data_IF_172456523617
#
_entry.id   IF_172456523617
#
_cell.length_a   1.000
_cell.length_b   1.000
_cell.length_c   1.000
_cell.angle_alpha   90.00
_cell.angle_beta   90.00
_cell.angle_gamma   90.00
#
_symmetry.space_group_name_H-M   'P 1'
#
loop_
_entity.id
_entity.type
_entity.pdbx_description
1 polymer ?
#
# COMPACT_ATOMS: atom_id res chain seq x y z
N UNK A 1 -17.01 6.88 16.76
CA UNK A 1 -17.72 7.63 14.88
C UNK A 1 -17.80 5.94 14.73
N UNK A 2 -18.84 6.37 13.68
CA UNK A 2 -19.00 5.16 13.05
C UNK A 2 -18.15 4.76 11.54
N UNK A 3 -17.96 3.78 11.26
CA UNK A 3 -16.75 3.84 10.26
C UNK A 3 -16.73 2.35 9.50
N UNK A 4 -16.40 2.84 7.82
CA UNK A 4 -16.57 1.60 7.04
C UNK A 4 -15.49 1.54 6.97
N UNK A 5 -14.81 0.09 7.06
CA UNK A 5 -13.66 -0.59 6.19
C UNK A 5 -13.85 -1.28 5.07
N UNK A 6 -13.53 -0.92 3.60
CA UNK A 6 -13.80 -1.92 2.87
C UNK A 6 -13.18 -2.90 2.80
N UNK A 7 -13.40 -4.15 1.79
CA UNK A 7 -12.23 -5.39 2.03
C UNK A 7 -12.39 -6.21 2.75
N UNK A 8 -12.91 -6.71 3.43
CA UNK A 8 -13.23 -7.06 4.91
C UNK A 8 -12.41 -8.20 5.00
N UNK A 9 -11.98 -9.36 3.95
CA UNK A 9 -11.04 -10.26 4.02
C UNK A 9 -9.59 -9.92 3.69
N UNK A 10 -9.41 -8.72 3.65
CA UNK A 10 -7.56 -8.53 3.59
C UNK A 10 -7.03 -8.27 4.62
N UNK A 11 -5.89 -8.75 5.05
CA UNK A 11 -4.90 -8.54 6.26
C UNK A 11 -4.89 -7.35 7.06
N UNK A 12 -4.52 -5.93 5.95
CA UNK A 12 -4.80 -4.84 6.22
C UNK A 12 -5.83 -4.23 6.88
N UNK A 13 -7.31 -4.68 6.46
CA UNK A 13 -8.51 -4.08 6.73
C UNK A 13 -8.31 -4.23 8.39
N UNK A 14 -7.67 -5.48 9.27
CA UNK A 14 -7.67 -5.87 10.53
C UNK A 14 -7.00 -5.47 11.07
N UNK A 15 -5.36 -5.20 10.04
CA UNK A 15 -4.73 -4.14 10.68
C UNK A 15 -5.26 -2.48 10.86
N UNK A 16 -6.12 -1.98 9.94
CA UNK A 16 -6.21 -0.41 10.22
C UNK A 16 -7.48 -0.55 11.58
N UNK A 17 -8.38 -1.98 11.58
CA UNK A 17 -9.15 -1.63 12.57
C UNK A 17 -8.25 -1.93 14.00
N UNK A 18 -7.38 -2.56 14.11
CA UNK A 18 -6.68 -2.49 15.29
C UNK A 18 -5.97 -1.04 15.47
N UNK A 19 -6.01 -0.47 14.58
CA UNK A 19 -5.89 1.10 14.88
C UNK A 19 -7.06 2.18 15.05
N UNK A 20 -7.79 1.78 15.18
CA UNK A 20 -9.20 2.51 15.37
C UNK A 20 -10.15 1.40 16.02
N UNK A 21 -10.12 0.76 16.98
CA UNK A 21 -10.41 0.16 18.43
C UNK A 21 -11.20 0.73 18.83
N UNK A 22 -10.93 2.33 18.98
CA UNK A 22 -12.26 2.92 19.80
C UNK A 22 -13.35 3.00 19.16
N UNK A 23 -13.17 3.18 17.68
CA UNK A 23 -14.70 3.00 17.17
C UNK A 23 -15.44 2.51 16.82
N UNK A 24 -16.74 2.88 16.27
CA UNK A 24 -17.81 1.30 15.67
C UNK A 24 -17.25 1.42 14.38
N UNK A 25 -17.16 -0.36 14.02
CA UNK A 25 -16.24 -0.88 12.82
C UNK A 25 -17.31 -1.23 11.96
N UNK A 26 -17.78 -0.74 11.11
CA UNK A 26 -18.11 -1.65 10.04
C UNK A 26 -17.68 -2.23 8.81
N UNK A 27 -17.89 -3.73 8.39
CA UNK A 27 -16.80 -3.73 7.21
C UNK A 27 -17.51 -4.40 5.93
N UNK A 28 -17.20 -3.72 5.08
CA UNK A 28 -17.95 -3.83 4.26
C UNK A 28 -17.03 -5.03 3.38
N UNK A 29 -17.64 -6.01 2.63
CA UNK A 29 -17.21 -7.03 1.68
C UNK A 29 -18.80 -7.80 0.84
N UNK A 30 -19.04 -7.99 -0.83
CA UNK A 30 -19.58 -8.19 -1.36
C UNK A 30 -19.94 -9.82 -1.32
N UNK A 31 -19.68 -10.68 -0.39
CA UNK A 31 -20.21 -11.98 0.17
C UNK A 31 -20.58 -11.77 1.68
N UNK A 32 -20.95 -10.95 2.56
CA UNK A 32 -22.11 -11.12 3.35
C UNK A 32 -23.25 -10.75 3.48
N UNK A 33 -24.45 -11.53 3.84
CA UNK A 33 -25.43 -12.09 3.40
C UNK A 33 -26.30 -10.90 3.90
N UNK A 34 -25.74 -9.83 4.74
CA UNK A 34 -27.18 -8.86 4.61
C UNK A 34 -25.63 -7.84 5.86
N UNK A 35 -25.78 -6.53 5.53
CA UNK A 35 -26.81 -5.98 4.53
C UNK A 35 -25.66 -5.85 2.97
N UNK A 36 -26.48 -5.96 1.87
CA UNK A 36 -25.50 -5.67 0.37
C UNK A 36 -24.99 -5.30 0.16
N UNK A 37 -23.94 -5.18 -0.24
CA UNK A 37 -22.45 -4.34 -0.05
C UNK A 37 -22.00 -4.09 -1.72
N UNK A 38 -21.84 -2.63 -1.87
CA UNK A 38 -21.45 -2.45 -3.20
C UNK A 38 -20.50 -3.23 -3.95
N UNK A 39 -20.98 -3.50 -5.55
CA UNK A 39 -19.67 -4.00 -6.17
C UNK A 39 -18.64 -3.10 -6.67
N UNK A 40 -17.39 -3.74 -6.45
CA UNK A 40 -16.05 -2.93 -6.91
C UNK A 40 -16.37 -2.39 -8.60
N UNK A 41 -16.59 -3.31 -9.15
CA UNK A 41 -17.03 -3.07 -10.57
C UNK A 41 -18.14 -2.44 -11.04
N UNK A 42 -18.90 -2.22 -10.08
CA UNK A 42 -19.87 -0.83 -10.71
C UNK A 42 -19.58 0.17 -11.27
N UNK A 43 -20.36 0.91 -12.41
CA UNK A 43 -20.10 2.38 -12.49
C UNK A 43 -20.53 3.14 -11.69
N UNK A 44 -21.68 2.78 -11.25
CA UNK A 44 -22.28 3.65 -9.86
C UNK A 44 -21.47 2.95 -8.42
N UNK A 45 -20.25 2.91 -8.51
CA UNK A 45 -19.72 2.56 -6.61
C UNK A 45 -19.66 3.39 -6.16
N UNK A 46 -19.83 4.39 -6.59
CA UNK A 46 -19.43 5.86 -5.64
C UNK A 46 -21.16 6.28 -4.87
N UNK A 47 -21.69 6.26 -6.15
CA UNK A 47 -23.21 6.35 -5.34
C UNK A 47 -24.25 5.29 -4.70
N UNK A 48 -23.53 4.12 -4.46
CA UNK A 48 -23.94 2.97 -4.00
C UNK A 48 -23.44 3.02 -2.96
N UNK A 49 -22.33 3.44 -2.41
CA UNK A 49 -21.13 3.53 -1.16
C UNK A 49 -21.66 4.42 -0.57
N UNK A 50 -22.45 5.17 -1.19
CA UNK A 50 -22.68 6.62 -0.30
C UNK A 50 -24.35 6.20 -0.06
N UNK A 51 -25.21 5.53 -0.41
CA UNK A 51 -26.83 5.24 0.02
C UNK A 51 -26.08 4.29 1.10
N UNK A 52 -25.22 3.31 1.23
CA UNK A 52 -24.67 2.35 2.20
C UNK A 52 -24.17 3.34 3.25
N UNK A 53 -23.45 4.05 3.29
CA UNK A 53 -22.85 5.40 4.21
C UNK A 53 -24.43 5.57 5.08
N UNK A 54 -25.29 6.01 3.89
CA UNK A 54 -26.34 6.81 4.78
C UNK A 54 -27.48 6.29 5.64
N UNK A 55 -27.81 4.56 4.58
CA UNK A 55 -28.56 3.20 5.63
C UNK A 55 -27.79 3.01 6.55
N UNK A 56 -26.45 3.07 6.95
CA UNK A 56 -25.68 2.69 8.06
C UNK A 56 -25.11 3.85 9.33
N UNK A 57 -25.08 4.87 9.01
CA UNK A 57 -24.68 6.33 9.58
C UNK A 57 -23.74 6.22 9.55
N UNK A 58 -22.93 6.08 8.86
CA UNK A 58 -21.37 6.20 8.92
C UNK A 58 -20.89 7.08 8.44
N UNK A 59 -19.83 7.87 9.11
CA UNK A 59 -19.18 9.04 9.47
C UNK A 59 -18.46 8.68 8.67
N UNK A 60 -17.09 8.12 8.35
CA UNK A 60 -15.75 7.85 7.57
C UNK A 60 -15.63 6.71 6.75
N UNK A 61 -15.22 6.94 5.97
CA UNK A 61 -14.74 5.53 4.58
C UNK A 61 -13.45 5.51 4.77
N UNK A 62 -13.27 4.33 4.87
CA UNK A 62 -11.49 3.55 4.06
C UNK A 62 -11.55 2.50 3.57
N UNK A 63 -11.46 3.29 2.03
CA UNK A 63 -11.38 2.43 1.05
C UNK A 63 -10.12 1.52 1.25
N UNK A 64 -10.17 0.06 1.17
CA UNK A 64 -8.61 -0.97 0.94
C UNK A 64 -8.22 -1.00 -0.53
N UNK A 65 -9.06 -0.83 -1.32
CA UNK A 65 -8.85 -1.49 -3.16
C UNK A 65 -8.44 -0.31 -4.00
N UNK A 66 -7.78 -0.14 -4.77
CA UNK A 66 -7.25 0.54 -5.68
C UNK A 66 -8.41 1.72 -6.45
N UNK A 67 -9.34 0.59 -7.05
CA UNK A 67 -10.55 0.87 -7.72
C UNK A 67 -11.66 1.72 -6.79
N UNK A 68 -11.78 1.54 -5.58
CA UNK A 68 -12.64 1.89 -4.66
C UNK A 68 -11.86 3.39 -4.22
N UNK A 69 -10.98 3.87 -4.01
CA UNK A 69 -10.29 4.51 -3.54
C UNK A 69 -10.59 5.35 -4.27
N UNK A 70 -9.82 5.30 -5.78
CA UNK A 70 -10.30 6.14 -6.68
C UNK A 70 -11.85 6.71 -6.95
N UNK A 71 -12.30 6.12 -7.05
CA UNK A 71 -13.61 6.45 -6.98
C UNK A 71 -14.10 7.08 -5.77
N UNK A 72 -14.17 6.96 -4.76
CA UNK A 72 -14.16 7.55 -3.71
C UNK A 72 -13.70 9.29 -4.12
N UNK A 73 -12.55 9.37 -3.80
CA UNK A 73 -11.64 10.38 -3.67
C UNK A 73 -12.28 11.07 -4.93
N UNK A 74 -12.32 10.62 -6.67
CA UNK A 74 -13.16 11.58 -7.59
C UNK A 74 -14.63 12.28 -6.75
N UNK A 75 -15.30 10.86 -6.12
CA UNK A 75 -16.88 11.99 -5.31
C UNK A 75 -16.43 12.66 -3.96
N UNK A 76 -15.16 12.77 -3.47
CA UNK A 76 -15.07 13.00 -2.41
C UNK A 76 -15.95 14.36 -1.53
N UNK A 77 -16.41 15.51 -2.59
CA UNK A 77 -17.12 16.71 -2.17
C UNK A 77 -18.67 16.03 -2.06
N UNK A 78 -19.32 15.33 -3.21
CA UNK A 78 -20.21 14.24 -2.37
C UNK A 78 -20.59 14.06 -1.29
N UNK A 79 -19.68 13.43 -0.80
CA UNK A 79 -19.42 12.28 0.32
C UNK A 79 -19.55 13.44 1.65
N UNK A 80 -19.06 14.69 1.12
CA UNK A 80 -18.90 15.65 2.79
C UNK A 80 -20.13 16.84 2.45
N UNK A 81 -21.04 16.55 1.59
CA UNK A 81 -22.28 17.05 1.72
C UNK A 81 -23.11 16.40 2.96
N UNK A 82 -22.89 15.11 2.69
CA UNK A 82 -23.87 14.21 4.01
C UNK A 82 -23.02 14.54 5.13
N UNK A 83 -21.50 14.90 5.41
CA UNK A 83 -21.03 14.51 6.80
C UNK A 83 -20.15 13.48 6.94
N UNK A 84 -20.25 13.02 5.82
CA UNK A 84 -19.27 11.70 5.21
C UNK A 84 -17.77 12.04 5.23
N UNK A 85 -16.69 11.69 5.90
CA UNK A 85 -15.12 12.07 5.15
C UNK A 85 -14.65 10.33 4.43
N UNK A 86 -14.28 10.69 3.40
CA UNK A 86 -13.68 10.08 2.79
C UNK A 86 -12.00 9.98 3.43
N UNK A 87 -11.69 8.96 3.95
CA UNK A 87 -10.09 8.92 4.20
C UNK A 87 -9.17 8.21 3.49
N UNK A 88 -8.13 8.64 2.78
CA UNK A 88 -7.29 8.64 1.96
C UNK A 88 -6.89 9.50 1.12
N UNK A 89 -5.94 9.50 0.08
CA UNK A 89 -4.88 10.23 -0.95
C UNK A 89 -4.43 9.24 -1.91
N UNK A 90 -3.88 10.86 -2.58
CA UNK A 90 -3.16 9.52 -3.76
C UNK A 90 -1.69 9.90 -3.26
N UNK A 91 -1.34 10.60 -2.17
CA UNK A 91 -0.01 10.68 -2.09
C UNK A 91 1.09 9.09 -2.09
N UNK A 92 2.32 9.44 -2.54
CA UNK A 92 2.76 8.40 -3.08
C UNK A 92 4.21 9.35 -2.81
N UNK A 93 5.55 8.74 -2.24
CA UNK A 93 7.14 8.76 -2.13
C UNK A 93 7.66 8.00 -2.03
N UNK A 94 8.51 8.13 -3.33
CA UNK A 94 9.93 7.11 -3.95
C UNK A 94 11.46 7.85 -3.67
N UNK A 95 12.16 6.65 -2.71
CA UNK A 95 13.52 7.01 -2.88
C UNK A 95 14.24 6.22 -3.38
N UNK A 96 13.82 5.98 -4.78
CA UNK A 96 14.40 4.71 -5.99
C UNK A 96 16.04 5.17 -5.88
N UNK A 97 17.14 4.57 -5.97
CA UNK A 97 18.03 5.03 -6.57
C UNK A 97 18.66 4.88 -7.94
N UNK A 98 17.52 4.18 -8.51
CA UNK A 98 17.72 3.77 -10.25
C UNK A 98 15.99 3.16 -10.69
N UNK A 99 15.86 3.40 -11.93
CA UNK A 99 14.60 2.88 -12.48
C UNK A 99 15.19 1.65 -13.76
N UNK A 100 14.37 0.93 -14.33
CA UNK A 100 14.38 -0.02 -15.09
C UNK A 100 13.78 -0.58 -15.94
N UNK A 101 13.41 0.01 -17.23
CA UNK A 101 12.69 -0.59 -18.45
C UNK A 101 12.86 -1.64 -19.28
N UNK A 102 14.19 -2.22 -19.14
CA UNK A 102 14.61 -3.40 -19.61
C UNK A 102 15.10 -4.24 -19.00
N UNK A 103 15.44 -6.05 -19.43
CA UNK A 103 16.49 -6.48 -18.58
C UNK A 103 17.37 -6.45 -18.76
N UNK A 104 17.99 -5.70 -20.02
CA UNK A 104 19.64 -5.31 -20.16
C UNK A 104 19.54 -3.81 -19.60
N UNK A 105 19.29 -3.70 -19.51
CA UNK A 105 19.24 -1.94 -18.83
C UNK A 105 19.22 -2.53 -17.23
N UNK A 106 18.10 -3.35 -16.35
CA UNK A 106 18.31 -3.40 -15.43
C UNK A 106 19.51 -4.82 -14.64
N UNK A 107 20.58 -5.10 -15.67
CA UNK A 107 21.52 -6.46 -15.04
C UNK A 107 22.23 -5.32 -14.50
N UNK A 108 22.33 -4.20 -15.79
CA UNK A 108 23.35 -2.59 -15.77
C UNK A 108 23.17 -1.97 -14.65
N UNK A 109 22.22 -1.72 -14.14
CA UNK A 109 21.71 -0.75 -13.09
C UNK A 109 21.80 -1.63 -11.65
N UNK A 110 21.58 -2.92 -11.73
CA UNK A 110 21.84 -3.90 -10.70
C UNK A 110 23.65 -3.45 -9.88
N UNK A 111 24.17 -4.02 -10.83
CA UNK A 111 25.52 -3.42 -11.03
C UNK A 111 26.52 -2.51 -10.56
N UNK A 112 25.80 -1.31 -10.78
CA UNK A 112 26.10 0.14 -10.81
C UNK A 112 25.68 -0.08 -9.62
N UNK A 113 24.32 -0.47 -8.33
CA UNK A 113 24.04 -0.11 -7.54
C UNK A 113 24.61 -1.36 -6.40
N UNK A 114 26.03 -1.57 -6.78
CA UNK A 114 26.65 -2.58 -6.18
C UNK A 114 26.49 -4.34 -5.94
N UNK A 115 25.19 -4.85 -6.82
CA UNK A 115 25.15 -6.09 -6.66
C UNK A 115 25.89 -6.77 -7.34
N UNK A 116 26.89 -8.46 -6.48
CA UNK A 116 25.84 -8.94 -5.71
C UNK A 116 26.25 -8.68 -4.60
N UNK A 117 27.18 -7.56 -3.94
CA UNK A 117 27.62 -7.31 -2.56
C UNK A 117 26.33 -6.46 -1.78
N UNK A 118 25.73 -6.00 -2.60
CA UNK A 118 24.79 -5.25 -1.62
C UNK A 118 23.39 -5.56 -1.97
N UNK A 119 22.46 -5.75 -0.80
CA UNK A 119 21.38 -6.11 -1.20
C UNK A 119 20.93 -5.19 -1.25
N UNK A 120 19.84 -5.77 -2.53
CA UNK A 120 18.85 -4.81 -3.49
C UNK A 120 17.41 -5.07 -3.13
N UNK A 121 16.30 -4.38 -2.98
CA UNK A 121 14.66 -4.71 -3.28
C UNK A 121 14.86 -3.69 -4.36
N UNK A 122 13.28 -4.05 -5.14
CA UNK A 122 12.85 -3.68 -6.36
C UNK A 122 11.07 -3.54 -6.05
N UNK A 123 10.60 -2.95 -7.10
CA UNK A 123 9.52 -2.61 -6.91
C UNK A 123 8.55 -1.87 -8.43
N UNK A 124 7.37 -2.32 -8.41
CA UNK A 124 7.31 -1.34 -9.44
C UNK A 124 7.08 0.14 -9.94
N UNK A 125 7.38 0.89 -10.76
CA UNK A 125 6.79 2.47 -10.84
C UNK A 125 5.66 2.79 -10.74
N UNK A 126 4.92 2.34 -10.55
CA UNK A 126 3.09 2.43 -10.49
C UNK A 126 2.96 2.11 -9.38
N UNK A 127 3.73 1.62 -8.35
CA UNK A 127 3.51 1.53 -6.56
C UNK A 127 2.65 -0.19 -6.73
N UNK A 128 2.34 -0.22 -7.46
CA UNK A 128 1.41 -1.82 -7.44
C UNK A 128 2.50 -2.98 -6.66
N UNK A 129 1.73 -3.64 -5.64
CA UNK A 129 2.25 -4.59 -5.04
C UNK A 129 3.44 -4.07 -4.12
N UNK A 130 3.74 -5.00 -3.55
CA UNK A 130 5.15 -4.86 -2.38
C UNK A 130 6.32 -4.72 -2.90
N UNK A 131 7.46 -4.48 -2.30
CA UNK A 131 8.87 -4.30 -2.59
C UNK A 131 9.34 -5.81 -2.70
N UNK A 132 10.01 -6.53 -3.45
CA UNK A 132 10.92 -7.23 -3.26
C UNK A 132 12.56 -7.71 -3.45
N UNK A 133 12.53 -8.41 -2.51
CA UNK A 133 14.82 -8.38 -1.98
C UNK A 133 15.40 -9.10 -3.27
N UNK A 134 16.18 -9.03 -3.29
CA UNK A 134 17.13 -9.51 -4.82
C UNK A 134 18.02 -10.62 -3.67
N UNK A 135 17.58 -11.98 -3.54
CA UNK A 135 18.21 -13.08 -2.92
C UNK A 135 18.56 -13.88 -3.40
N UNK A 136 19.93 -14.48 -4.39
CA UNK A 136 20.70 -15.36 -5.29
C UNK A 136 20.49 -16.82 -4.08
N UNK A 137 20.69 -16.91 -2.47
CA UNK A 137 20.81 -18.54 -1.53
C UNK A 137 19.36 -18.79 -1.87
N UNK A 138 18.69 -18.19 -2.64
CA UNK A 138 17.19 -18.82 -2.56
C UNK A 138 17.19 -19.62 -3.89
N UNK A 139 17.45 -20.99 -3.17
CA UNK A 139 17.19 -22.06 -4.41
C UNK A 139 16.17 -22.64 -4.86
N UNK A 140 15.00 -22.58 -4.05
CA UNK A 140 13.69 -23.41 -3.66
C UNK A 140 12.49 -22.52 -4.47
N UNK A 141 12.10 -23.25 -5.91
CA UNK A 141 10.98 -22.79 -6.94
C UNK A 141 9.80 -23.09 -6.25
N UNK A 142 9.91 -23.81 -5.22
CA UNK A 142 8.21 -23.69 -5.12
C UNK A 142 7.84 -22.96 -3.99
N UNK A 143 8.68 -21.93 -3.79
CA UNK A 143 8.64 -20.96 -2.95
C UNK A 143 8.03 -19.43 -3.51
N UNK A 144 7.90 -19.85 -5.03
CA UNK A 144 7.47 -18.48 -5.75
C UNK A 144 6.00 -17.98 -5.24
N UNK A 145 5.12 -18.84 -4.89
CA UNK A 145 3.77 -18.85 -4.22
C UNK A 145 3.82 -18.41 -2.91
N UNK A 146 5.08 -18.67 -2.27
CA UNK A 146 4.59 -18.39 -0.70
C UNK A 146 4.57 -16.92 0.08
N UNK A 147 6.24 -16.67 -0.93
CA UNK A 147 6.05 -15.05 0.36
C UNK A 147 7.32 -14.58 -1.38
N UNK A 148 6.23 -13.39 -1.93
CA UNK A 148 6.92 -12.55 -3.27
C UNK A 148 7.77 -11.81 -2.66
N UNK A 149 8.12 -11.73 -1.04
CA UNK A 149 8.86 -10.76 -0.95
C UNK A 149 10.50 -10.63 -1.18
N UNK A 150 10.89 -12.42 -1.89
CA UNK A 150 12.50 -12.29 -2.35
C UNK A 150 12.36 -13.17 -3.53
N UNK A 151 13.18 -12.59 -4.31
CA UNK A 151 13.13 -13.45 -5.59
C UNK A 151 15.28 -13.61 -5.78
N UNK A 152 15.52 -14.75 -6.58
CA UNK A 152 17.04 -14.61 -7.25
C UNK A 152 16.76 -13.75 -8.68
N UNK A 153 18.23 -13.69 -8.77
CA UNK A 153 18.30 -12.70 -10.01
C UNK A 153 17.97 -13.51 -10.95
N UNK A 154 17.96 -14.96 -11.29
CA UNK A 154 17.72 -15.92 -12.26
C UNK A 154 16.13 -15.84 -12.31
N UNK A 155 15.76 -15.79 -11.24
CA UNK A 155 13.70 -15.82 -11.06
C UNK A 155 13.76 -14.47 -11.58
N UNK A 156 14.01 -13.18 -11.72
CA UNK A 156 13.73 -12.10 -12.04
C UNK A 156 13.86 -11.65 -13.90
N UNK A 157 14.71 -12.29 -13.89
CA UNK A 157 14.83 -12.37 -15.78
C UNK A 157 13.50 -12.84 -16.09
N UNK A 158 12.91 -14.26 -15.20
CA UNK A 158 11.89 -14.75 -15.91
C UNK A 158 9.95 -13.46 -15.75
N UNK A 159 10.69 -13.06 -14.62
CA UNK A 159 9.45 -11.67 -15.08
C UNK A 159 9.61 -10.49 -15.94
N UNK A 160 11.08 -10.72 -16.22
CA UNK A 160 11.26 -9.45 -17.20
C UNK A 160 10.49 -10.22 -19.11
N UNK A 161 10.56 -11.28 -19.28
CA UNK A 161 9.82 -11.66 -20.11
C UNK A 161 8.60 -12.13 -20.60
N UNK A 162 8.21 -11.16 -19.60
CA UNK A 162 6.18 -10.58 -19.94
C UNK A 162 6.09 -10.46 -21.15
N UNK A 163 4.95 -10.31 -21.59
CA UNK A 163 4.81 -9.14 -22.41
C UNK A 163 4.50 -7.66 -22.56
N UNK A 164 4.01 -7.73 -21.27
CA UNK A 164 3.40 -6.27 -20.41
C UNK A 164 4.78 -6.07 -19.32
N UNK A 165 6.13 -5.72 -19.77
CA UNK A 165 6.85 -5.12 -18.77
C UNK A 165 6.51 -3.97 -18.10
N UNK A 166 6.33 -4.21 -16.50
CA UNK A 166 6.23 -2.64 -15.99
C UNK A 166 7.55 -2.24 -15.74
N UNK A 167 8.09 -0.47 -15.97
CA UNK A 167 9.67 -0.26 -15.32
C UNK A 167 9.61 -0.91 -13.86
N UNK A 168 10.78 -1.16 -13.39
CA UNK A 168 10.87 -1.28 -11.73
C UNK A 168 11.82 -0.35 -11.48
N UNK A 169 11.47 0.20 -10.44
CA UNK A 169 12.37 1.08 -9.25
C UNK A 169 13.31 0.01 -8.40
N UNK A 170 14.75 0.38 -8.42
CA UNK A 170 15.77 0.20 -7.53
C UNK A 170 16.11 0.44 -6.55
N UNK A 171 15.68 -0.19 -5.32
CA UNK A 171 16.32 0.49 -3.74
C UNK A 171 17.80 -0.69 -3.20
N UNK A 172 18.39 0.11 -2.25
CA UNK A 172 19.59 0.04 -1.97
C UNK A 172 18.95 -0.12 -0.62
N UNK A 173 19.47 -1.20 0.00
CA UNK A 173 18.88 -1.38 1.43
C UNK A 173 20.22 -1.74 2.29
N UNK A 174 20.27 -0.69 3.34
CA UNK A 174 21.14 -0.49 4.53
C UNK A 174 21.00 -1.51 5.73
N UNK A 175 19.77 -1.84 6.01
CA UNK A 175 19.47 -3.24 6.46
C UNK A 175 18.34 -4.08 5.94
N UNK A 176 18.18 -5.09 6.50
CA UNK A 176 16.59 -5.67 5.99
C UNK A 176 15.16 -5.04 5.93
N UNK A 177 14.71 -4.98 4.90
CA UNK A 177 13.54 -5.10 4.66
C UNK A 177 12.48 -4.66 5.11
N UNK A 178 11.68 -4.17 5.76
CA UNK A 178 10.40 -3.82 7.02
C UNK A 178 9.61 -3.13 6.22
N UNK A 179 8.34 -3.61 6.39
CA UNK A 179 6.84 -2.85 6.12
C UNK A 179 6.70 -2.67 7.37
N UNK A 180 5.88 -1.26 7.06
CA UNK A 180 4.71 -0.82 8.69
C UNK A 180 3.69 -0.31 7.94
N UNK A 181 2.88 -0.80 8.46
CA UNK A 181 1.29 0.03 8.58
C UNK A 181 1.06 1.29 9.26
N UNK A 182 1.24 2.46 8.71
CA UNK A 182 0.67 3.67 9.33
C UNK A 182 -0.94 4.78 8.94
N UNK A 183 -1.68 4.52 9.74
CA UNK A 183 -2.58 5.87 9.87
C UNK A 183 -2.53 7.25 10.14
N UNK A 184 -2.42 8.31 9.06
CA UNK A 184 -3.02 9.30 9.46
C UNK A 184 -4.05 10.02 9.56
N UNK A 185 -4.75 10.15 10.86
CA UNK A 185 -5.82 10.93 11.12
C UNK A 185 -5.69 12.60 12.08
N UNK A 186 -5.88 13.53 11.16
CA UNK A 186 -5.83 14.68 11.78
C UNK A 186 -4.67 15.33 12.33
N UNK A 187 -4.02 14.81 11.17
CA UNK A 187 -2.27 15.14 11.64
C UNK A 187 -1.71 14.32 12.91
N UNK A 188 -2.09 13.22 13.16
CA UNK A 188 -1.76 12.10 14.30
C UNK A 188 -1.37 11.14 13.97
N UNK A 189 -0.16 10.20 14.06
CA UNK A 189 0.18 9.32 12.61
C UNK A 189 0.14 8.04 14.45
N UNK A 190 -0.77 7.03 14.42
CA UNK A 190 -1.31 5.51 14.47
C UNK A 190 -0.01 4.90 13.69
N UNK A 191 0.88 3.70 14.58
CA UNK A 191 1.27 3.11 14.18
C UNK A 191 1.06 1.31 14.64
N UNK A 192 0.65 0.26 13.92
CA UNK A 192 0.65 -0.97 13.80
C UNK A 192 1.68 -1.73 15.02
N UNK A 193 2.49 -1.14 15.12
CA UNK A 193 3.89 -1.65 15.87
C UNK A 193 4.85 -0.70 16.47
N UNK A 194 5.34 -0.85 17.26
CA UNK A 194 6.47 -0.02 17.85
C UNK A 194 7.58 0.61 17.12
N UNK A 195 8.14 1.37 17.02
CA UNK A 195 8.91 2.07 16.37
C UNK A 195 9.93 2.80 16.93
N UNK A 196 11.78 3.15 16.50
CA UNK A 196 12.00 3.70 16.79
C UNK A 196 11.59 5.67 16.63
N UNK A 197 12.24 6.21 18.03
CA UNK A 197 11.60 7.62 17.78
C UNK A 197 12.42 8.44 16.02
N UNK A 198 13.33 7.81 15.97
CA UNK A 198 14.23 8.22 14.46
C UNK A 198 13.02 8.27 13.42
N UNK A 199 12.65 6.72 13.10
CA UNK A 199 12.03 6.38 12.33
C UNK A 199 10.73 7.50 12.39
N UNK A 200 10.05 7.12 13.29
CA UNK A 200 8.77 7.89 13.21
C UNK A 200 9.05 9.14 12.97
N UNK A 201 9.62 10.42 13.43
CA UNK A 201 10.31 11.53 13.16
C UNK A 201 10.47 11.15 11.42
N UNK A 202 11.12 10.64 10.76
CA UNK A 202 11.24 10.55 9.72
C UNK A 202 9.79 10.26 8.89
N UNK A 203 8.72 9.55 9.06
CA UNK A 203 7.57 9.09 8.70
C UNK A 203 6.99 10.27 8.75
N UNK A 204 7.24 10.85 10.29
CA UNK A 204 6.44 12.57 10.50
C UNK A 204 6.81 13.67 9.48
N UNK A 205 7.75 14.18 8.76
CA UNK A 205 8.35 15.01 8.45
C UNK A 205 8.08 14.50 6.91
N UNK A 206 8.15 13.56 6.40
CA UNK A 206 7.54 12.89 4.95
C UNK A 206 6.37 13.15 4.56
N UNK A 207 5.40 12.72 6.11
CA UNK A 207 3.36 12.75 5.91
C UNK A 207 2.82 13.96 6.61
N UNK A 208 3.47 14.60 7.00
CA UNK A 208 3.30 16.02 7.82
C UNK A 208 2.10 16.73 7.32
N UNK A 209 2.57 17.10 5.89
CA UNK A 209 1.83 17.58 5.06
C UNK A 209 0.45 17.18 4.72
N UNK A 210 0.87 16.11 4.37
CA UNK A 210 -0.40 14.81 3.73
C UNK A 210 -1.70 14.31 4.63
N UNK A 211 -2.59 14.15 3.28
CA UNK A 211 -3.96 14.45 3.68
C UNK A 211 -4.05 12.88 4.18
N UNK A 212 -5.43 13.29 5.76
CA UNK A 212 -5.72 11.48 6.02
C UNK A 212 -5.81 10.66 5.35
N UNK A 213 -5.20 9.31 5.87
CA UNK A 213 -5.02 7.97 5.27
C UNK A 213 -4.50 7.14 5.78
N UNK A 214 -4.25 5.58 4.70
CA UNK A 214 -3.44 4.37 5.77
C UNK A 214 -2.77 4.35 4.51
N UNK A 215 -1.83 4.22 4.98
CA UNK A 215 -0.22 3.98 4.40
C UNK A 215 0.40 2.85 4.39
N UNK A 216 0.95 2.22 3.78
CA UNK A 216 2.34 1.28 3.85
C UNK A 216 3.44 2.44 3.62
N UNK A 217 4.49 1.92 4.08
CA UNK A 217 6.01 2.47 4.40
C UNK A 217 6.79 1.75 4.57
N UNK A 218 7.64 1.46 3.61
CA UNK A 218 9.11 0.42 3.16
C UNK A 218 10.44 1.07 3.58
N UNK A 219 11.05 0.38 4.67
CA UNK A 219 11.59 0.67 5.32
C UNK A 219 13.50 -0.18 5.35
N UNK A 220 14.33 0.70 5.33
CA UNK A 220 15.39 -0.26 5.79
C UNK A 220 16.55 0.59 6.39
N UNK A 221 16.12 0.00 7.80
CA UNK A 221 17.26 0.55 8.87
C UNK A 221 16.66 2.13 9.12
N UNK A 222 16.92 3.11 8.96
CA UNK A 222 16.57 4.47 9.49
C UNK A 222 16.11 5.22 7.82
N UNK A 223 16.47 4.31 6.51
CA UNK A 223 16.11 5.08 5.19
C UNK A 223 14.44 4.74 4.89
N UNK A 224 13.57 5.48 4.77
CA UNK A 224 12.70 5.25 3.84
C UNK A 224 12.48 4.82 1.76
N UNK A 225 12.41 3.85 2.01
CA UNK A 225 12.80 3.86 0.68
C UNK A 225 10.83 4.23 -0.24
N UNK A 226 10.33 3.86 0.04
CA UNK A 226 8.60 4.31 -0.39
C UNK A 226 7.38 4.24 0.31
N UNK A 227 6.78 5.31 0.19
CA UNK A 227 5.37 5.22 0.83
C UNK A 227 4.40 5.42 -0.39
N UNK A 228 3.29 4.51 0.05
CA UNK A 228 2.15 4.27 -1.02
C UNK A 228 1.05 4.39 0.07
N UNK A 229 -0.49 4.30 -0.30
CA UNK A 229 -2.08 4.07 0.56
C UNK A 229 -1.71 2.56 0.17
N UNK A 230 -2.35 1.99 1.25
CA UNK A 230 -2.69 0.71 1.29
C UNK A 230 -3.48 0.35 0.08
N UNK A 231 -4.21 0.96 0.00
CA UNK A 231 -5.25 0.41 -1.08
C UNK A 231 -4.53 1.26 -2.50
N UNK A 232 -3.15 1.19 -2.66
CA UNK A 232 -2.83 1.84 -3.65
C UNK A 232 -2.03 0.65 -4.57
#
# INVERSE_FOLDING_TARGET
MKVLITSAKQACSFELAYLLKDEEILFGENHYPSPKFPSVNSPSLAHELLSFCLDFEIEQVYAVRAGELKSLLEAKILFAEFGIEIIGSNFIYDDADAQSESYANFSSKLLASGYPNQKLAIGQTNFNGDLIVINDEQKDFNWVWSKLNELSFTQLGKLFNQPNFEILSIYTLQENLQLINVLILNSQLRFTASLPSKIMETVKTKLHHEANGFYQVYLSGDKILRIKNVAH
#
